data_IF_028273801411
#
_entry.id   IF_028273801411
#
_cell.length_a   1.000
_cell.length_b   1.000
_cell.length_c   1.000
_cell.angle_alpha   90.00
_cell.angle_beta   90.00
_cell.angle_gamma   90.00
#
_symmetry.space_group_name_H-M   'P 1'
#
loop_
_entity.id
_entity.type
_entity.pdbx_description
1 polymer ?
#
# COMPACT_ATOMS: atom_id res chain seq x y z
N UNK A 1 -70.95 -59.04 2.46
CA UNK A 1 -69.63 -59.78 2.30
C UNK A 1 -68.93 -58.42 3.18
N UNK A 2 -68.66 -59.28 4.21
CA UNK A 2 -67.82 -57.86 5.30
C UNK A 2 -66.25 -57.71 4.84
N UNK A 3 -66.25 -56.37 5.16
CA UNK A 3 -64.20 -56.36 5.14
C UNK A 3 -64.49 -55.04 6.15
N UNK A 4 -64.05 -55.64 7.73
CA UNK A 4 -63.71 -54.92 9.00
C UNK A 4 -62.18 -54.56 8.45
N UNK A 5 -62.16 -53.29 9.04
CA UNK A 5 -61.05 -52.72 9.31
C UNK A 5 -60.38 -52.40 10.71
N UNK A 6 -59.15 -53.13 11.22
CA UNK A 6 -58.48 -53.00 12.18
C UNK A 6 -57.21 -52.58 12.25
N UNK A 7 -56.21 -51.92 12.45
CA UNK A 7 -55.30 -52.05 13.48
C UNK A 7 -55.07 -50.37 14.01
N UNK A 8 -55.13 -50.40 15.25
CA UNK A 8 -54.38 -50.18 16.61
C UNK A 8 -53.14 -49.67 16.58
N UNK A 9 -52.90 -49.09 17.55
CA UNK A 9 -51.75 -48.20 18.02
C UNK A 9 -50.79 -48.83 19.18
N UNK A 10 -49.78 -49.20 19.00
CA UNK A 10 -48.51 -49.85 19.77
C UNK A 10 -46.96 -49.17 20.05
N UNK A 11 -47.03 -48.73 21.09
CA UNK A 11 -45.61 -48.00 21.78
C UNK A 11 -44.74 -49.19 21.63
N UNK A 12 -43.25 -49.17 21.13
CA UNK A 12 -42.25 -49.77 22.07
C UNK A 12 -41.33 -48.88 22.65
N UNK A 13 -40.84 -48.78 23.94
CA UNK A 13 -39.75 -48.14 24.33
C UNK A 13 -38.57 -49.37 23.97
N UNK A 14 -37.55 -48.21 23.69
CA UNK A 14 -36.48 -49.21 24.10
C UNK A 14 -35.22 -47.86 24.09
N UNK A 15 -34.45 -47.52 25.81
CA UNK A 15 -32.78 -47.30 25.64
C UNK A 15 -32.25 -46.54 25.36
N UNK A 16 -32.15 -45.47 26.27
CA UNK A 16 -31.13 -44.52 26.42
C UNK A 16 -30.00 -45.20 26.35
N UNK A 17 -28.88 -44.26 25.65
CA UNK A 17 -27.39 -44.80 25.85
C UNK A 17 -27.05 -42.97 25.46
N UNK A 18 -26.29 -42.72 26.37
CA UNK A 18 -25.33 -41.44 26.19
C UNK A 18 -24.45 -41.50 25.33
N UNK A 19 -24.78 -40.70 24.27
CA UNK A 19 -23.42 -40.31 22.89
C UNK A 19 -22.65 -39.97 23.68
N UNK A 20 -21.29 -40.31 23.72
CA UNK A 20 -20.43 -39.72 24.40
C UNK A 20 -20.07 -37.84 23.35
N UNK A 21 -20.29 -36.64 24.21
CA UNK A 21 -19.44 -35.45 22.92
C UNK A 21 -18.23 -35.79 22.43
N UNK A 22 -18.46 -35.92 21.40
CA UNK A 22 -17.31 -36.47 20.58
C UNK A 22 -17.10 -34.82 20.19
N UNK A 23 -16.30 -34.48 21.21
CA UNK A 23 -15.72 -32.58 20.59
C UNK A 23 -14.91 -33.62 19.60
N UNK A 24 -15.29 -32.93 18.35
CA UNK A 24 -14.74 -32.91 17.48
C UNK A 24 -13.86 -31.64 17.58
N UNK A 25 -12.80 -31.33 18.44
CA UNK A 25 -11.71 -30.70 17.66
C UNK A 25 -11.32 -30.77 16.34
N UNK A 26 -11.54 -30.38 15.42
CA UNK A 26 -11.74 -29.92 14.19
C UNK A 26 -10.29 -29.28 14.50
N UNK A 27 -9.20 -29.82 14.15
CA UNK A 27 -8.13 -29.94 13.84
C UNK A 27 -7.93 -28.43 13.35
N UNK A 28 -7.59 -27.46 14.11
CA UNK A 28 -7.43 -25.95 13.15
C UNK A 28 -6.66 -26.01 12.09
N UNK A 29 -7.33 -26.09 10.97
CA UNK A 29 -6.86 -25.79 9.31
C UNK A 29 -5.99 -24.58 9.47
N UNK A 30 -4.80 -24.58 9.69
CA UNK A 30 -3.56 -23.86 9.27
C UNK A 30 -4.18 -22.96 7.93
N UNK A 31 -5.12 -21.85 8.46
CA UNK A 31 -5.42 -20.86 7.62
C UNK A 31 -4.45 -20.04 7.32
N UNK A 32 -4.31 -20.17 5.85
CA UNK A 32 -3.05 -19.36 4.86
C UNK A 32 -3.95 -17.92 5.51
N UNK A 33 -2.78 -17.23 6.01
CA UNK A 33 -3.03 -16.36 6.99
C UNK A 33 -4.05 -15.35 6.67
N UNK A 34 -5.06 -15.17 7.86
CA UNK A 34 -6.13 -13.92 7.88
C UNK A 34 -5.47 -13.11 7.45
N UNK A 35 -6.15 -11.80 6.64
CA UNK A 35 -5.81 -10.63 6.05
C UNK A 35 -6.16 -9.58 7.68
N UNK A 36 -5.06 -8.88 7.90
CA UNK A 36 -5.97 -7.66 9.27
C UNK A 36 -6.66 -7.16 8.56
N UNK A 37 -7.62 -6.63 9.82
CA UNK A 37 -8.69 -5.82 9.76
C UNK A 37 -8.04 -4.14 9.77
N UNK A 38 -7.75 -3.70 8.74
CA UNK A 38 -7.69 -2.27 8.90
C UNK A 38 -8.15 -1.17 8.85
N UNK A 39 -7.97 -0.13 9.72
CA UNK A 39 -8.84 0.87 9.80
C UNK A 39 -8.49 2.47 9.36
N UNK A 40 -9.39 3.48 8.84
CA UNK A 40 -9.57 4.79 8.62
C UNK A 40 -9.04 4.76 7.03
N UNK A 41 -8.94 6.10 6.16
CA UNK A 41 -8.92 6.21 5.05
C UNK A 41 -8.50 5.76 3.88
N UNK A 42 -6.93 4.81 4.42
CA UNK A 42 -6.45 3.65 3.35
C UNK A 42 -6.38 2.64 3.92
N UNK A 43 -7.47 2.25 4.25
CA UNK A 43 -7.91 0.88 4.83
C UNK A 43 -7.34 0.10 3.68
N UNK A 44 -8.50 0.48 2.60
CA UNK A 44 -8.60 -0.43 1.33
C UNK A 44 -7.29 -1.06 0.35
N UNK A 45 -6.32 -0.03 0.93
CA UNK A 45 -4.93 0.08 0.17
C UNK A 45 -4.12 -1.09 0.99
N UNK A 46 -3.99 -0.38 2.35
CA UNK A 46 -3.65 -1.71 3.00
C UNK A 46 -3.70 -3.14 2.98
N UNK A 47 -5.21 -3.49 2.86
CA UNK A 47 -5.79 -4.56 2.74
C UNK A 47 -5.21 -5.16 0.86
N UNK A 48 -5.41 -4.20 0.02
CA UNK A 48 -5.09 -4.12 -1.80
C UNK A 48 -3.47 -4.75 -1.28
N UNK A 49 -2.31 -3.93 -0.47
CA UNK A 49 -0.88 -4.18 -1.09
C UNK A 49 -0.78 -5.29 0.16
N UNK A 50 -1.59 -5.60 1.32
CA UNK A 50 -1.00 -6.77 1.98
C UNK A 50 -1.19 -7.89 1.60
N UNK A 51 -2.65 -8.30 0.39
CA UNK A 51 -2.87 -9.18 -0.13
C UNK A 51 -2.29 -9.65 -1.31
N UNK A 52 -1.77 -8.99 -1.40
CA UNK A 52 -0.55 -9.02 -3.44
C UNK A 52 0.48 -9.89 -2.84
N UNK A 53 0.83 -10.79 -3.99
CA UNK A 53 1.11 -11.89 -4.58
C UNK A 53 3.13 -11.57 -4.56
N UNK A 54 2.73 -10.15 -4.98
CA UNK A 54 4.77 -9.93 -4.39
C UNK A 54 4.58 -8.91 -3.09
N UNK A 55 3.70 -8.83 -2.50
CA UNK A 55 3.92 -8.59 -0.93
C UNK A 55 5.01 -9.81 -0.51
N UNK A 56 6.26 -9.07 0.29
CA UNK A 56 7.04 -9.75 1.14
C UNK A 56 6.75 -10.08 2.67
N UNK A 57 7.44 -11.35 3.32
CA UNK A 57 6.79 -11.21 4.58
C UNK A 57 7.10 -10.29 5.23
N UNK A 58 7.99 -9.68 5.28
CA UNK A 58 8.63 -8.27 6.17
C UNK A 58 7.65 -6.91 5.62
N UNK A 59 7.29 -7.10 4.54
CA UNK A 59 6.18 -6.03 4.20
C UNK A 59 5.13 -6.17 4.71
N UNK A 60 4.57 -7.32 4.87
CA UNK A 60 3.12 -7.93 5.83
C UNK A 60 3.40 -7.97 7.12
N UNK A 61 4.67 -7.97 7.49
CA UNK A 61 4.80 -7.55 9.11
C UNK A 61 4.98 -6.22 9.53
N UNK A 62 5.40 -4.94 8.58
CA UNK A 62 5.25 -4.25 8.63
C UNK A 62 3.66 -3.31 8.39
N UNK A 63 2.84 -4.05 7.51
CA UNK A 63 1.36 -3.52 6.98
C UNK A 63 0.87 -4.06 8.53
N UNK A 64 1.12 -5.33 8.96
CA UNK A 64 0.11 -5.47 9.99
C UNK A 64 -0.57 -5.16 10.99
N UNK A 65 -0.38 -4.00 11.50
CA UNK A 65 -1.04 -2.94 12.56
C UNK A 65 -2.03 -1.81 11.63
N UNK A 66 -1.63 -1.46 10.31
CA UNK A 66 -2.28 -0.26 9.81
C UNK A 66 -1.57 0.54 9.82
N UNK A 67 -0.56 0.71 10.00
CA UNK A 67 0.32 2.16 10.44
C UNK A 67 1.86 2.02 10.02
N UNK A 68 2.37 2.36 8.79
CA UNK A 68 3.79 2.51 8.09
C UNK A 68 4.93 3.36 9.39
N UNK A 69 5.29 3.20 9.98
CA UNK A 69 6.18 3.84 10.56
C UNK A 69 7.29 4.25 9.94
N UNK A 70 7.82 6.10 10.05
CA UNK A 70 8.51 6.22 9.83
C UNK A 70 10.18 5.30 10.10
N UNK A 71 10.61 4.52 11.22
CA UNK A 71 11.32 3.65 11.27
C UNK A 71 11.25 2.25 9.93
N UNK A 72 10.07 1.77 10.23
CA UNK A 72 9.92 0.92 9.23
C UNK A 72 9.92 0.88 7.78
N UNK A 73 9.75 2.45 7.46
CA UNK A 73 10.02 2.69 6.08
C UNK A 73 11.67 3.50 5.85
N UNK A 74 12.01 3.68 6.90
CA UNK A 74 13.72 3.94 6.49
C UNK A 74 14.51 2.89 6.62
N UNK A 75 13.86 1.28 7.59
CA UNK A 75 14.36 0.45 7.59
C UNK A 75 14.15 -0.44 5.59
N UNK A 76 13.09 -0.04 5.43
CA UNK A 76 12.98 -1.14 3.61
C UNK A 76 13.86 -0.49 2.78
N UNK A 77 13.77 1.56 3.36
CA UNK A 77 15.16 2.06 2.50
C UNK A 77 16.19 1.38 2.38
N UNK A 78 16.68 1.14 3.54
CA UNK A 78 17.84 1.05 3.64
C UNK A 78 18.53 -0.66 3.05
N UNK A 79 17.13 -1.38 2.98
CA UNK A 79 17.19 -2.84 2.56
C UNK A 79 17.21 -2.33 0.79
N UNK A 80 16.92 -1.68 0.39
CA UNK A 80 16.26 -1.06 -0.94
C UNK A 80 17.84 -0.88 -1.69
N UNK A 81 18.71 0.30 -1.19
CA UNK A 81 19.90 0.39 -0.83
C UNK A 81 21.35 -0.73 -0.94
N UNK A 82 20.45 -1.57 0.20
CA UNK A 82 21.83 -3.09 0.55
C UNK A 82 21.44 -3.48 -1.21
N UNK A 83 20.29 -3.77 -1.54
CA UNK A 83 20.41 -4.73 -2.55
C UNK A 83 21.09 -3.89 -3.68
N UNK A 84 20.78 -2.66 -3.79
CA UNK A 84 22.17 -1.83 -5.53
C UNK A 84 23.02 -2.17 -4.82
N UNK A 85 23.66 -2.06 -3.80
CA UNK A 85 24.98 -2.05 -3.59
C UNK A 85 25.56 -3.97 -3.66
N UNK A 86 24.71 -4.42 -3.09
CA UNK A 86 24.67 -5.98 -3.75
C UNK A 86 25.23 -6.49 -4.95
N UNK A 87 24.61 -5.82 -6.23
CA UNK A 87 24.63 -5.71 -7.11
C UNK A 87 25.69 -4.74 -7.75
N UNK A 88 26.75 -4.15 -6.95
CA UNK A 88 27.72 -3.35 -7.61
C UNK A 88 27.34 -2.12 -7.63
N UNK A 89 26.62 -1.87 -7.24
CA UNK A 89 26.02 -0.61 -7.85
C UNK A 89 26.69 0.29 -6.01
N UNK A 90 26.51 1.92 -6.60
CA UNK A 90 27.11 2.96 -5.93
C UNK A 90 25.63 3.58 -5.43
N UNK A 91 25.27 3.84 -4.14
CA UNK A 91 23.99 4.29 -4.09
C UNK A 91 23.81 5.28 -3.26
N UNK A 92 23.29 6.57 -3.84
CA UNK A 92 22.76 8.05 -2.23
C UNK A 92 21.35 7.97 -2.40
N UNK A 93 20.44 7.61 -1.26
CA UNK A 93 19.85 7.65 -0.99
C UNK A 93 19.17 9.52 -0.71
N UNK A 94 18.05 9.97 -1.13
CA UNK A 94 17.87 11.37 -0.30
C UNK A 94 16.69 11.20 0.81
N UNK A 95 17.38 12.17 1.65
CA UNK A 95 16.10 12.65 3.07
C UNK A 95 14.72 12.90 2.42
N UNK A 96 14.33 13.62 1.49
CA UNK A 96 13.14 13.99 0.46
C UNK A 96 12.42 12.83 0.12
N UNK A 97 13.24 11.83 0.00
CA UNK A 97 12.73 10.76 -1.50
C UNK A 97 13.43 10.59 -2.44
N UNK A 98 13.29 9.48 -2.94
CA UNK A 98 14.28 8.95 -4.26
C UNK A 98 15.67 8.70 -3.74
N UNK A 99 16.07 8.51 -4.89
CA UNK A 99 17.60 7.93 -4.91
C UNK A 99 18.49 8.56 -5.97
N UNK A 100 19.97 8.35 -6.29
CA UNK A 100 20.67 8.55 -7.36
C UNK A 100 21.26 7.22 -7.29
N UNK A 101 21.86 6.55 -8.38
CA UNK A 101 22.75 5.78 -8.56
C UNK A 101 23.97 6.31 -9.71
N UNK A 102 25.50 5.91 -8.89
CA UNK A 102 26.38 6.22 -9.84
C UNK A 102 26.95 5.39 -11.10
N UNK A 103 27.16 5.47 -12.13
CA UNK A 103 27.50 4.96 -13.04
C UNK A 103 29.01 4.82 -13.61
N UNK A 104 29.50 4.10 -12.19
CA UNK A 104 31.05 3.86 -12.20
C UNK A 104 30.79 2.58 -13.68
N UNK A 105 30.57 2.54 -14.84
CA UNK A 105 31.40 1.95 -16.09
C UNK A 105 31.11 0.50 -15.92
N UNK A 106 30.17 -0.32 -15.41
CA UNK A 106 30.06 -1.44 -15.31
C UNK A 106 28.84 -2.01 -15.58
N UNK A 107 27.65 -1.09 -15.48
CA UNK A 107 26.27 -1.13 -15.61
C UNK A 107 25.36 -0.33 -16.38
N UNK A 108 25.13 -0.50 -17.71
CA UNK A 108 24.10 0.47 -18.67
C UNK A 108 22.85 1.02 -17.77
N UNK A 109 22.62 2.01 -18.00
CA UNK A 109 20.69 2.66 -17.18
C UNK A 109 19.81 2.09 -17.64
N UNK A 110 19.95 1.28 -18.53
CA UNK A 110 18.78 0.04 -18.99
C UNK A 110 18.79 -1.11 -17.89
N UNK A 111 20.36 -1.17 -17.59
CA UNK A 111 19.66 -2.37 -16.68
C UNK A 111 20.04 -1.86 -15.45
N UNK A 112 19.84 -1.04 -15.18
CA UNK A 112 19.10 -0.06 -13.59
C UNK A 112 17.65 -0.04 -13.68
N UNK A 113 17.65 0.85 -14.12
CA UNK A 113 15.66 1.19 -14.60
C UNK A 113 15.32 0.16 -15.14
N UNK A 114 15.45 -0.72 -15.97
CA UNK A 114 14.45 -2.23 -16.20
C UNK A 114 15.00 -3.24 -15.22
N UNK A 115 15.79 -3.30 -14.54
CA UNK A 115 16.20 -4.78 -13.62
C UNK A 115 16.73 -4.38 -12.35
N UNK A 116 17.62 -4.17 -12.09
CA UNK A 116 18.06 -3.44 -11.17
C UNK A 116 17.30 -3.09 -9.89
N UNK A 117 16.79 -1.54 -10.58
CA UNK A 117 15.86 -1.23 -9.65
C UNK A 117 14.55 -1.78 -9.31
N UNK A 118 13.71 -2.14 -10.27
CA UNK A 118 12.78 -2.73 -10.13
C UNK A 118 12.76 -4.34 -9.36
N UNK A 119 13.35 -4.88 -9.34
CA UNK A 119 13.88 -6.42 -8.51
C UNK A 119 14.36 -6.08 -7.11
N UNK A 120 14.84 -4.70 -6.42
CA UNK A 120 15.18 -4.70 -5.11
C UNK A 120 14.07 -4.16 -5.12
N UNK A 121 13.60 -2.88 -5.56
CA UNK A 121 11.89 -2.24 -4.84
C UNK A 121 11.13 -3.71 -4.38
N UNK A 122 10.87 -4.71 -5.28
CA UNK A 122 9.92 -5.40 -5.14
C UNK A 122 10.08 -6.62 -4.03
N UNK A 123 11.86 -6.51 -3.84
CA UNK A 123 11.95 -7.40 -2.49
C UNK A 123 12.44 -6.61 -1.40
N UNK A 124 11.48 -5.47 -1.46
CA UNK A 124 12.48 -4.56 -0.31
C UNK A 124 10.97 -3.56 0.25
N UNK A 125 11.46 -2.13 -0.54
CA UNK A 125 10.32 -1.15 -0.80
C UNK A 125 8.76 -1.41 -0.85
N UNK A 126 8.60 -2.25 -2.04
CA UNK A 126 7.84 -2.69 -2.80
C UNK A 126 6.56 -1.56 -2.76
N UNK A 127 5.49 -1.73 -2.83
CA UNK A 127 4.15 -0.90 -2.76
C UNK A 127 4.02 -0.41 -1.46
N UNK A 128 4.40 -0.70 -0.40
CA UNK A 128 4.69 -0.48 0.96
C UNK A 128 5.10 1.32 0.80
N UNK A 129 6.08 1.46 0.25
CA UNK A 129 6.52 3.10 -0.55
C UNK A 129 5.46 3.87 -0.90
N UNK A 130 4.80 3.35 -1.99
CA UNK A 130 3.84 4.05 -2.51
C UNK A 130 3.24 4.44 -1.37
N UNK A 131 2.02 3.60 -0.68
CA UNK A 131 1.56 3.52 0.61
C UNK A 131 1.53 4.82 1.46
N UNK A 132 2.83 4.44 2.25
CA UNK A 132 3.45 5.60 2.78
C UNK A 132 3.96 6.81 2.56
N UNK A 133 3.94 7.24 1.47
CA UNK A 133 4.21 8.56 0.81
C UNK A 133 2.89 9.34 0.05
N UNK A 134 1.48 8.15 0.03
CA UNK A 134 0.71 8.65 -0.49
C UNK A 134 -0.05 9.59 1.18
N UNK A 135 0.08 8.35 2.35
CA UNK A 135 -0.52 8.81 3.73
C UNK A 135 -0.01 10.23 4.23
N UNK A 136 1.47 10.39 3.84
CA UNK A 136 1.85 11.45 4.56
C UNK A 136 1.44 12.87 4.16
N UNK A 137 1.51 12.54 2.49
CA UNK A 137 0.86 14.25 2.15
C UNK A 137 -0.82 13.87 2.17
N UNK A 138 -1.11 13.08 2.44
CA UNK A 138 -3.12 12.75 2.06
C UNK A 138 -3.57 12.08 3.33
N UNK A 139 -3.21 12.50 4.11
CA UNK A 139 -3.54 11.34 5.09
C UNK A 139 -5.29 10.84 5.36
N UNK A 140 -6.09 12.14 5.08
CA UNK A 140 -7.25 11.82 4.76
C UNK A 140 -7.65 11.25 3.62
N UNK A 141 -7.31 10.76 2.71
CA UNK A 141 -7.21 9.88 0.81
C UNK A 141 -8.58 11.21 0.48
N UNK A 142 -7.96 12.27 0.44
CA UNK A 142 -8.92 13.53 -0.01
C UNK A 142 -8.82 12.85 -1.85
N UNK A 143 -9.55 13.44 -2.69
CA UNK A 143 -9.38 13.19 -3.95
C UNK A 143 -8.22 14.23 -4.78
N UNK A 144 -7.00 13.00 -5.32
CA UNK A 144 -6.03 13.58 -5.73
C UNK A 144 -5.79 15.04 -6.24
N UNK A 145 -7.11 15.10 -7.69
CA UNK A 145 -6.51 16.06 -7.97
C UNK A 145 -7.27 17.33 -7.81
N UNK A 146 -8.33 17.46 -6.45
CA UNK A 146 -9.04 18.10 -5.83
C UNK A 146 -7.51 18.77 -5.51
N UNK A 147 -7.08 18.26 -4.40
CA UNK A 147 -5.88 18.61 -3.66
C UNK A 147 -4.45 19.30 -4.57
N UNK A 148 -4.20 19.11 -5.51
CA UNK A 148 -3.31 19.93 -6.40
C UNK A 148 -3.71 20.72 -6.85
N UNK A 149 -5.25 20.61 -7.69
CA UNK A 149 -5.55 21.98 -8.29
C UNK A 149 -5.79 22.93 -7.07
N UNK A 150 -6.22 22.79 -6.11
CA UNK A 150 -6.52 23.54 -4.89
C UNK A 150 -4.75 24.45 -4.75
N UNK A 151 -3.76 23.68 -4.78
CA UNK A 151 -2.48 23.93 -4.56
C UNK A 151 -2.06 24.69 -5.65
N UNK A 152 -2.63 24.52 -7.28
CA UNK A 152 -1.88 25.21 -8.25
C UNK A 152 -2.67 26.28 -8.05
N UNK A 153 -3.74 26.62 -7.62
CA UNK A 153 -4.58 27.92 -7.75
C UNK A 153 -4.28 28.59 -6.83
N UNK A 154 -3.64 28.32 -5.32
CA UNK A 154 -3.43 29.08 -4.42
C UNK A 154 -2.03 29.68 -4.66
N UNK A 155 -1.17 28.99 -5.68
CA UNK A 155 0.11 29.49 -6.15
C UNK A 155 0.22 30.13 -6.88
N UNK A 156 -1.33 30.55 -7.52
CA UNK A 156 -1.62 31.24 -8.69
C UNK A 156 -0.57 30.73 -9.94
N UNK A 157 -0.21 28.98 -10.10
CA UNK A 157 -0.05 28.77 -11.59
C UNK A 157 -1.19 28.05 -12.26
N UNK A 158 -1.98 28.19 -11.95
CA UNK A 158 -3.24 28.21 -12.88
C UNK A 158 -4.44 29.42 -12.46
N UNK A 159 -5.29 29.28 -13.64
CA UNK A 159 -7.04 30.16 -13.24
C UNK A 159 -7.68 29.68 -12.57
N UNK A 160 -8.57 30.38 -11.84
CA UNK A 160 -9.62 30.24 -10.84
C UNK A 160 -10.83 29.09 -11.50
N UNK A 161 -10.63 29.10 -13.02
CA UNK A 161 -11.91 27.96 -13.76
C UNK A 161 -10.66 26.76 -14.08
N UNK A 162 -9.57 26.68 -14.06
CA UNK A 162 -9.04 25.12 -13.62
C UNK A 162 -9.87 23.96 -12.86
N UNK A 163 -10.17 22.51 -13.45
CA UNK A 163 -10.80 21.83 -12.94
C UNK A 163 -10.00 20.64 -12.64
N UNK A 164 -10.01 19.73 -11.36
CA UNK A 164 -9.55 18.42 -11.19
C UNK A 164 -9.61 17.83 -12.52
N UNK A 165 -10.81 17.64 -13.42
CA UNK A 165 -10.90 16.91 -14.56
C UNK A 165 -9.83 17.22 -15.59
N UNK A 166 -9.41 18.45 -16.10
CA UNK A 166 -8.28 19.48 -16.51
C UNK A 166 -6.89 19.03 -16.21
N UNK A 167 -7.11 18.41 -14.75
CA UNK A 167 -5.76 18.28 -14.36
C UNK A 167 -5.60 16.92 -14.92
N UNK A 168 -6.72 15.96 -14.76
CA UNK A 168 -6.26 14.76 -15.01
C UNK A 168 -5.77 14.48 -16.52
N UNK A 169 -7.00 15.23 -17.28
CA UNK A 169 -6.39 15.26 -18.22
C UNK A 169 -4.66 16.06 -19.05
N UNK A 170 -4.67 16.60 -18.24
CA UNK A 170 -2.98 17.40 -18.34
C UNK A 170 -2.39 16.63 -18.06
N UNK A 171 -2.41 15.80 -16.53
CA UNK A 171 -1.12 15.17 -16.26
C UNK A 171 -0.69 13.53 -17.18
N UNK A 172 -2.34 13.20 -18.45
CA UNK A 172 -2.41 11.63 -18.68
C UNK A 172 -1.94 12.34 -20.04
N UNK A 173 -2.16 13.37 -20.55
CA UNK A 173 -1.28 13.93 -21.98
C UNK A 173 0.02 14.74 -21.58
N UNK A 174 0.94 14.52 -20.69
CA UNK A 174 1.30 15.72 -20.25
C UNK A 174 1.38 17.01 -21.21
N UNK A 175 0.42 17.78 -21.25
CA UNK A 175 0.07 19.12 -21.35
C UNK A 175 -0.67 19.82 -20.60
N UNK A 176 -0.51 21.25 -20.82
CA UNK A 176 -1.32 22.24 -19.80
C UNK A 176 -0.69 22.68 -18.81
N UNK A 177 0.39 22.14 -18.30
CA UNK A 177 1.50 23.00 -17.03
C UNK A 177 2.78 22.31 -17.45
N UNK A 178 3.76 23.45 -16.83
CA UNK A 178 5.02 23.17 -16.87
C UNK A 178 5.64 22.49 -15.86
N UNK A 179 5.53 20.84 -16.35
CA UNK A 179 6.08 20.03 -15.10
C UNK A 179 7.26 20.09 -14.37
N UNK A 180 7.96 21.07 -15.13
CA UNK A 180 9.44 20.97 -14.39
C UNK A 180 9.33 21.90 -13.45
N UNK A 181 8.23 22.66 -13.50
CA UNK A 181 8.54 23.91 -12.58
C UNK A 181 8.24 23.86 -11.22
N UNK A 182 9.09 24.63 -10.35
CA UNK A 182 9.03 24.19 -8.89
C UNK A 182 7.66 23.97 -8.66
N UNK A 183 6.91 25.28 -8.78
CA UNK A 183 5.70 25.11 -8.14
C UNK A 183 4.41 24.00 -8.84
N UNK A 184 4.69 23.23 -9.98
CA UNK A 184 3.93 22.65 -10.41
C UNK A 184 4.26 21.08 -9.37
N UNK A 185 5.73 20.91 -8.96
CA UNK A 185 6.20 19.57 -8.65
C UNK A 185 6.26 19.98 -7.20
N UNK A 186 6.12 21.22 -6.72
CA UNK A 186 5.42 20.99 -4.98
C UNK A 186 4.17 20.96 -4.98
N UNK A 187 3.08 21.20 -5.61
CA UNK A 187 1.99 20.89 -5.94
C UNK A 187 0.89 19.38 -5.71
N UNK A 188 2.29 18.58 -6.66
CA UNK A 188 1.79 17.90 -7.07
C UNK A 188 2.73 16.55 -6.46
N UNK A 189 3.57 16.59 -4.89
CA UNK A 189 4.26 16.60 -4.42
C UNK A 189 3.67 16.95 -2.66
N UNK A 190 3.50 17.60 -2.63
CA UNK A 190 2.74 18.38 -0.90
C UNK A 190 1.51 19.20 -1.14
N UNK A 191 0.78 18.56 -2.18
CA UNK A 191 -0.57 19.40 -2.25
C UNK A 191 -1.40 19.92 -1.31
N UNK A 192 -0.76 19.90 -0.09
CA UNK A 192 -1.44 20.42 1.17
C UNK A 192 -0.83 21.14 1.86
N UNK A 193 0.65 21.03 1.60
CA UNK A 193 1.74 21.78 2.14
C UNK A 193 1.76 21.33 4.10
N UNK A 194 1.80 20.08 4.34
CA UNK A 194 1.94 19.20 5.25
C UNK A 194 3.10 18.46 5.38
N UNK A 195 4.06 18.20 4.34
CA UNK A 195 5.23 17.57 4.76
C UNK A 195 6.35 18.58 5.68
N UNK A 196 6.64 18.51 6.39
CA UNK A 196 7.90 19.66 6.75
C UNK A 196 9.00 19.65 5.67
N UNK A 197 9.22 20.94 5.58
CA UNK A 197 10.59 20.99 4.73
C UNK A 197 11.63 20.32 5.12
N UNK A 198 11.83 19.19 4.61
CA UNK A 198 13.60 18.78 4.52
C UNK A 198 14.54 19.75 4.16
N UNK A 199 14.26 21.05 3.72
CA UNK A 199 14.94 22.34 3.78
C UNK A 199 15.73 22.94 4.85
N UNK A 200 14.41 22.76 6.05
CA UNK A 200 14.92 23.60 7.10
C UNK A 200 16.04 22.64 8.29
N UNK A 201 17.44 23.43 7.88
CA UNK A 201 17.99 23.33 8.72
C UNK A 201 18.01 23.02 10.39
N UNK A 202 18.24 21.74 10.81
CA UNK A 202 18.54 21.54 12.52
C UNK A 202 19.39 23.03 12.94
N UNK A 203 18.71 23.78 13.48
CA UNK A 203 19.53 24.82 14.43
C UNK A 203 18.84 26.22 14.27
N UNK A 204 18.70 26.48 15.26
CA UNK A 204 19.00 26.63 16.56
C UNK A 204 17.95 27.04 17.79
#
# INVERSE_FOLDING_TARGET
MLALSSIVVGCAATSDSPRPPTTQTRPSENTVGDIPEFEGPWSDLFANVYSSTTTTEVQREILADGVITDAEYAQLRGDFKQCLEDLGLTVEIYPSGGFAVDENGSVNETQISEDAVPRCEQRTVGSVALLYEQIRRNPDQKDEATIVVECLKRNDVVGASYTPAQYKRDLDAYTGLDWNSTAVRTCAQDPLGILEDASAPSGE
#
